data_IF_243563963930
#
_entry.id   IF_243563963930
#
_cell.length_a   1.000
_cell.length_b   1.000
_cell.length_c   1.000
_cell.angle_alpha   90.00
_cell.angle_beta   90.00
_cell.angle_gamma   90.00
#
_symmetry.space_group_name_H-M   'P 1'
#
loop_
_entity.id
_entity.type
_entity.pdbx_description
1 polymer ?
#
# COMPACT_ATOMS: atom_id res chain seq x y z
N UNK A 1 -2.90 -36.56 11.99
CA UNK A 1 -3.26 -36.14 10.53
C UNK A 1 -1.80 -36.42 10.06
N UNK A 2 -1.96 -36.84 8.41
CA UNK A 2 -1.02 -36.88 7.75
C UNK A 2 -0.51 -35.34 7.27
N UNK A 3 0.90 -34.75 7.52
CA UNK A 3 1.18 -33.58 7.28
C UNK A 3 0.54 -32.78 5.98
N UNK A 4 -0.49 -32.20 5.48
CA UNK A 4 -0.34 -31.90 3.90
C UNK A 4 0.49 -31.28 2.77
N UNK A 5 1.20 -31.89 2.57
CA UNK A 5 2.33 -31.75 1.55
C UNK A 5 2.20 -30.78 1.08
N UNK A 6 2.74 -29.39 0.64
CA UNK A 6 2.19 -28.35 -0.60
C UNK A 6 3.56 -28.67 -1.43
N UNK A 7 3.60 -28.17 -1.75
CA UNK A 7 4.85 -27.96 -3.51
C UNK A 7 5.76 -26.76 -2.77
N UNK A 8 7.04 -27.03 -2.89
CA UNK A 8 7.67 -25.98 -2.57
C UNK A 8 7.27 -24.44 -2.63
N UNK A 9 7.50 -23.27 -2.24
CA UNK A 9 7.36 -21.93 -2.99
C UNK A 9 8.29 -21.74 -3.82
N UNK A 10 8.30 -21.36 -4.82
CA UNK A 10 8.87 -20.57 -5.78
C UNK A 10 10.40 -20.03 -5.53
N UNK A 11 11.76 -19.58 -5.11
CA UNK A 11 12.00 -18.98 -4.61
C UNK A 11 12.58 -17.80 -5.07
N UNK A 12 11.85 -16.35 -4.45
CA UNK A 12 11.88 -15.40 -4.62
C UNK A 12 12.66 -14.28 -5.57
N UNK A 13 13.89 -14.92 -5.82
CA UNK A 13 15.66 -14.26 -6.43
C UNK A 13 14.77 -14.12 -7.97
N UNK A 14 14.33 -15.67 -8.10
CA UNK A 14 13.68 -15.99 -9.53
C UNK A 14 12.29 -15.03 -9.97
N UNK A 15 11.80 -14.42 -9.16
CA UNK A 15 10.53 -14.03 -9.29
C UNK A 15 10.72 -12.31 -10.08
N UNK A 16 12.16 -11.65 -9.54
CA UNK A 16 12.64 -10.30 -10.06
C UNK A 16 13.54 -10.40 -11.19
N UNK A 17 13.61 -11.83 -11.87
CA UNK A 17 14.76 -11.93 -12.75
C UNK A 17 14.39 -11.22 -14.22
N UNK A 18 12.70 -11.39 -14.96
CA UNK A 18 12.46 -10.94 -15.78
C UNK A 18 12.50 -9.51 -15.71
N UNK A 19 12.02 -8.25 -16.77
CA UNK A 19 12.13 -7.08 -16.63
C UNK A 19 10.70 -6.74 -16.48
N UNK A 20 10.30 -6.02 -15.67
CA UNK A 20 8.52 -5.29 -15.92
C UNK A 20 7.98 -5.15 -17.29
N UNK A 21 6.99 -5.37 -17.74
CA UNK A 21 6.17 -5.42 -18.76
C UNK A 21 5.75 -3.86 -19.21
N UNK A 22 5.57 -3.45 -19.90
CA UNK A 22 5.48 -1.95 -20.54
C UNK A 22 4.17 -1.11 -19.35
N UNK A 23 4.07 0.00 -19.14
CA UNK A 23 3.25 0.62 -18.31
C UNK A 23 2.14 1.36 -19.11
N UNK A 24 2.37 0.93 -20.45
CA UNK A 24 1.58 2.00 -21.90
C UNK A 24 0.72 0.15 -22.80
N UNK A 25 -0.24 0.21 -22.62
CA UNK A 25 -0.49 -0.52 -23.96
C UNK A 25 -2.40 -0.14 -23.85
N UNK A 26 -2.99 -1.40 -24.76
CA UNK A 26 -4.47 -1.41 -25.02
C UNK A 26 -5.83 -1.91 -23.69
N UNK A 27 -4.93 -2.93 -23.03
CA UNK A 27 -5.48 -3.25 -21.54
C UNK A 27 -5.86 -2.83 -20.63
N UNK A 28 -6.90 -1.82 -20.51
CA UNK A 28 -7.29 -1.20 -19.40
C UNK A 28 -8.35 -1.71 -18.49
N UNK A 29 -7.51 -1.87 -17.22
CA UNK A 29 -8.74 -2.58 -16.35
C UNK A 29 -8.85 -1.54 -14.89
N UNK A 30 -9.67 -1.89 -14.08
CA UNK A 30 -9.99 -0.95 -12.78
C UNK A 30 -8.83 -1.61 -11.60
N UNK A 31 -8.88 -0.57 -10.90
CA UNK A 31 -7.79 -0.77 -9.52
C UNK A 31 -8.19 -2.19 -8.99
N UNK A 32 -9.84 -2.40 -8.82
CA UNK A 32 -10.48 -3.68 -8.21
C UNK A 32 -10.05 -4.89 -9.14
N UNK A 33 -10.30 -4.69 -10.21
CA UNK A 33 -10.07 -5.97 -11.41
C UNK A 33 -8.38 -5.96 -11.22
N UNK A 34 -7.77 -5.38 -10.77
CA UNK A 34 -6.40 -5.65 -11.15
C UNK A 34 -5.72 -6.16 -9.45
N UNK A 35 -6.63 -5.66 -8.44
CA UNK A 35 -6.51 -6.95 -7.16
C UNK A 35 -7.03 -8.31 -7.59
N UNK A 36 -8.03 -7.97 -7.35
CA UNK A 36 -8.62 -9.76 -7.93
C UNK A 36 -7.96 -10.24 -9.08
N UNK A 37 -7.32 -10.01 -10.45
CA UNK A 37 -6.79 -10.54 -10.65
C UNK A 37 -5.44 -11.51 -9.86
N UNK A 38 -4.39 -10.58 -9.34
CA UNK A 38 -3.94 -10.94 -8.66
C UNK A 38 -3.77 -11.80 -7.68
N UNK A 39 -4.90 -12.12 -6.84
CA UNK A 39 -5.83 -13.19 -6.16
C UNK A 39 -5.91 -14.24 -6.39
N UNK A 40 -6.72 -13.97 -7.92
CA UNK A 40 -7.45 -15.28 -8.75
C UNK A 40 -5.80 -16.04 -9.20
N UNK A 41 -5.14 -15.24 -9.73
CA UNK A 41 -4.01 -15.92 -10.61
C UNK A 41 -2.98 -16.86 -9.58
N UNK A 42 -2.61 -16.11 -8.19
CA UNK A 42 -2.29 -17.20 -7.15
C UNK A 42 -2.56 -17.94 -6.44
N UNK A 43 -4.33 -17.83 -6.34
CA UNK A 43 -4.61 -18.71 -5.77
C UNK A 43 -4.73 -19.93 -6.42
N UNK A 44 -4.90 -19.44 -7.97
CA UNK A 44 -4.99 -20.88 -9.15
C UNK A 44 -3.78 -21.85 -8.86
N UNK A 45 -2.73 -21.25 -8.42
CA UNK A 45 -1.39 -21.79 -8.50
C UNK A 45 -0.76 -22.25 -6.82
N UNK A 46 -1.48 -21.57 -6.05
CA UNK A 46 -0.65 -21.90 -4.45
C UNK A 46 -1.97 -22.44 -3.68
N UNK A 47 -2.38 -23.95 -3.74
CA UNK A 47 -3.10 -24.46 -2.91
C UNK A 47 -3.86 -24.20 -1.69
N UNK A 48 -2.63 -23.55 -0.77
CA UNK A 48 -2.32 -22.91 0.41
C UNK A 48 -3.28 -21.64 0.52
N UNK A 49 -3.44 -20.52 -0.24
CA UNK A 49 -3.98 -19.64 -0.29
C UNK A 49 -5.23 -19.65 -0.01
N UNK A 50 -6.12 -18.77 0.54
CA UNK A 50 -7.60 -18.23 0.79
C UNK A 50 -7.89 -17.33 0.96
N UNK A 51 -8.73 -16.59 0.86
CA UNK A 51 -9.17 -15.36 1.11
C UNK A 51 -10.41 -15.74 1.73
N UNK A 52 -10.77 -14.66 3.60
CA UNK A 52 -11.69 -14.44 4.53
C UNK A 52 -11.71 -13.11 4.74
N UNK A 53 -12.79 -12.89 4.83
CA UNK A 53 -13.20 -11.58 5.56
C UNK A 53 -14.68 -11.48 5.54
N UNK A 54 -15.05 -10.22 5.98
CA UNK A 54 -16.91 -9.74 5.76
C UNK A 54 -17.24 -9.64 4.79
N UNK A 55 -18.41 -10.35 4.41
CA UNK A 55 -19.23 -10.23 3.26
C UNK A 55 -18.08 -10.59 1.76
N UNK A 56 -17.56 -11.19 1.79
CA UNK A 56 -16.12 -11.52 0.77
C UNK A 56 -16.58 -12.58 -0.40
N UNK A 57 -17.45 -13.72 0.64
CA UNK A 57 -17.67 -14.98 -0.54
C UNK A 57 -19.08 -14.34 -1.13
N UNK A 58 -20.27 -14.23 -0.55
CA UNK A 58 -21.75 -14.93 -1.04
C UNK A 58 -21.98 -13.16 -1.44
N UNK A 59 -21.61 -12.27 -0.82
CA UNK A 59 -21.73 -10.88 -1.23
C UNK A 59 -20.78 -10.18 -2.58
N UNK A 60 -19.83 -11.32 -3.11
CA UNK A 60 -18.66 -11.15 -3.67
C UNK A 60 -17.57 -9.61 -3.26
N UNK A 61 -17.80 -9.33 -2.01
CA UNK A 61 -16.98 -8.25 -1.58
C UNK A 61 -17.70 -6.68 -1.48
N UNK A 62 -17.73 -6.40 -0.22
CA UNK A 62 -18.02 -4.65 -0.15
C UNK A 62 -17.89 -4.00 -1.40
N UNK A 63 -16.94 -4.15 -1.81
CA UNK A 63 -16.41 -3.54 -2.96
C UNK A 63 -16.24 -4.13 -4.65
N UNK A 64 -16.67 -5.35 -4.05
CA UNK A 64 -16.81 -6.04 -5.18
C UNK A 64 -15.17 -6.67 -5.72
N UNK A 65 -14.36 -6.46 -5.09
CA UNK A 65 -13.33 -6.91 -5.67
C UNK A 65 -12.97 -8.22 -5.94
N UNK A 66 -13.38 -9.54 -4.50
CA UNK A 66 -13.87 -10.84 -4.85
C UNK A 66 -14.74 -11.72 -5.78
N UNK A 67 -15.22 -10.82 -6.32
CA UNK A 67 -16.31 -11.09 -7.33
C UNK A 67 -15.60 -11.92 -8.44
N UNK A 68 -16.73 -13.16 -8.43
CA UNK A 68 -16.75 -14.56 -8.80
C UNK A 68 -15.43 -15.55 -8.43
N UNK A 69 -14.96 -15.35 -7.46
CA UNK A 69 -14.04 -15.86 -6.66
C UNK A 69 -14.73 -17.50 -5.95
N UNK A 70 -15.57 -16.85 -5.34
CA UNK A 70 -16.63 -18.38 -4.50
C UNK A 70 -17.00 -19.10 -5.54
N UNK A 71 -17.67 -19.17 -6.63
CA UNK A 71 -17.78 -20.07 -7.63
C UNK A 71 -16.79 -20.74 -8.20
N UNK A 72 -15.60 -20.29 -8.30
CA UNK A 72 -14.27 -20.49 -9.05
C UNK A 72 -13.77 -20.99 -8.23
N UNK A 73 -13.38 -21.11 -6.53
CA UNK A 73 -12.53 -21.25 -5.99
C UNK A 73 -13.24 -22.22 -4.23
N UNK A 74 -14.74 -21.67 -4.70
CA UNK A 74 -15.12 -22.56 -3.92
C UNK A 74 -15.30 -22.10 -2.08
N UNK A 75 -16.52 -22.64 -1.24
CA UNK A 75 -16.40 -21.82 0.15
C UNK A 75 -15.39 -22.64 0.81
N UNK A 76 -14.25 -23.22 1.02
CA UNK A 76 -13.21 -23.79 1.68
C UNK A 76 -11.90 -22.83 1.68
N UNK A 77 -12.03 -21.90 0.40
CA UNK A 77 -11.15 -21.28 0.08
C UNK A 77 -11.72 -19.67 0.08
N UNK A 78 -13.06 -19.36 0.05
CA UNK A 78 -13.30 -17.85 0.15
C UNK A 78 -14.41 -18.09 1.06
N UNK A 79 -13.95 -17.26 2.15
CA UNK A 79 -15.05 -17.35 3.40
C UNK A 79 -15.10 -16.42 3.51
N UNK A 80 -16.13 -16.38 4.14
CA UNK A 80 -17.80 -14.77 4.60
C UNK A 80 -16.81 -15.14 6.50
N UNK A 81 -16.63 -14.16 6.87
CA UNK A 81 -16.44 -14.10 8.46
C UNK A 81 -17.44 -13.44 8.95
N UNK A 82 -18.30 -13.78 9.92
CA UNK A 82 -18.43 -12.59 11.09
C UNK A 82 -18.14 -11.61 11.24
N UNK A 83 -18.96 -10.81 11.54
CA UNK A 83 -17.92 -9.37 12.15
C UNK A 83 -16.90 -9.70 13.86
N UNK A 84 -16.33 -10.29 13.48
CA UNK A 84 -15.31 -10.57 14.57
C UNK A 84 -13.45 -9.93 14.41
N UNK A 85 -13.48 -9.42 13.69
CA UNK A 85 -11.85 -9.13 13.40
C UNK A 85 -10.75 -9.46 13.92
N UNK A 86 -10.51 -9.67 15.40
CA UNK A 86 -10.18 -10.33 16.12
C UNK A 86 -9.94 -11.72 16.00
N UNK A 87 -11.38 -12.26 16.11
CA UNK A 87 -11.34 -13.68 15.97
C UNK A 87 -10.75 -14.44 14.46
N UNK A 88 -11.21 -13.66 13.39
CA UNK A 88 -10.74 -14.43 12.24
C UNK A 88 -9.17 -13.95 11.64
N UNK A 89 -9.13 -12.45 12.49
CA UNK A 89 -7.56 -12.30 12.16
C UNK A 89 -6.11 -13.39 13.18
N UNK A 90 -7.39 -14.00 14.42
CA UNK A 90 -6.33 -14.69 14.93
C UNK A 90 -6.13 -16.43 14.89
N UNK A 91 -7.35 -16.76 13.91
CA UNK A 91 -7.62 -17.70 13.16
C UNK A 91 -6.28 -17.94 12.06
N UNK A 92 -6.48 -16.70 11.45
CA UNK A 92 -5.27 -16.70 10.21
C UNK A 92 -4.43 -16.63 10.45
N UNK A 93 -3.64 -16.21 11.70
CA UNK A 93 -2.09 -16.49 12.43
C UNK A 93 -2.43 -18.12 12.92
N UNK A 94 -3.15 -18.59 12.98
CA UNK A 94 -2.73 -20.45 13.35
C UNK A 94 -2.71 -20.63 12.12
N UNK A 95 -3.82 -20.67 11.23
CA UNK A 95 -3.76 -20.88 9.77
C UNK A 95 -2.29 -20.63 8.96
N UNK A 96 -1.58 -19.41 9.36
CA UNK A 96 -0.23 -19.20 8.68
C UNK A 96 0.82 -20.03 9.87
N UNK A 97 0.74 -20.55 10.86
CA UNK A 97 2.11 -21.02 11.66
C UNK A 97 1.61 -22.73 11.05
N UNK A 98 0.48 -22.95 10.68
CA UNK A 98 0.12 -24.17 9.78
C UNK A 98 0.62 -24.29 8.72
N UNK A 99 1.11 -23.76 8.23
CA UNK A 99 1.20 -23.62 6.57
C UNK A 99 0.14 -23.36 5.57
N UNK A 100 -0.72 -22.37 6.04
CA UNK A 100 -1.69 -21.89 4.59
C UNK A 100 -0.87 -20.81 4.90
N UNK A 101 -1.67 -20.28 3.56
CA UNK A 101 -1.19 -18.48 3.26
C UNK A 101 -2.57 -17.56 3.55
N UNK A 102 -3.20 -16.94 4.30
CA UNK A 102 -4.30 -16.58 4.40
C UNK A 102 -4.27 -14.99 3.89
N UNK A 103 -5.28 -14.55 3.38
CA UNK A 103 -5.43 -13.34 2.77
C UNK A 103 -6.90 -12.80 3.82
N UNK A 104 -6.62 -11.94 3.97
CA UNK A 104 -7.55 -11.36 5.65
C UNK A 104 -8.31 -10.21 4.73
N UNK A 105 -9.54 -9.43 4.55
CA UNK A 105 -9.67 -8.94 4.14
C UNK A 105 -10.45 -7.78 5.50
N UNK A 106 -9.89 -6.73 5.56
CA UNK A 106 -10.76 -6.03 6.26
C UNK A 106 -11.23 -5.15 5.46
N UNK A 107 -12.83 -4.61 5.76
CA UNK A 107 -13.84 -3.77 4.66
C UNK A 107 -13.34 -2.51 5.01
N UNK A 108 -12.49 -2.04 6.16
CA UNK A 108 -11.63 -0.70 5.98
C UNK A 108 -10.83 -1.39 7.09
N UNK A 109 -9.06 -0.48 7.24
CA UNK A 109 -8.09 -0.42 7.92
C UNK A 109 -8.91 0.30 9.29
N UNK A 110 -9.59 0.98 9.34
CA UNK A 110 -10.46 1.21 10.51
C UNK A 110 -11.05 0.45 11.55
N UNK A 111 -10.84 -0.89 11.03
CA UNK A 111 -11.39 -2.10 12.08
C UNK A 111 -10.45 -3.19 11.78
N UNK A 112 -9.39 -2.99 11.56
CA UNK A 112 -8.33 -3.74 12.03
C UNK A 112 -7.56 -3.31 13.59
N UNK A 113 -7.68 -1.97 14.36
CA UNK A 113 -8.13 -1.87 15.13
C UNK A 113 -8.61 -2.85 16.61
N UNK A 114 -9.72 -3.33 15.93
CA UNK A 114 -10.70 -4.88 16.67
C UNK A 114 -9.81 -5.62 16.80
N UNK A 115 -8.16 -5.82 16.25
CA UNK A 115 -7.56 -7.05 15.89
C UNK A 115 -6.19 -6.66 16.16
N UNK A 116 -5.82 -5.19 16.77
CA UNK A 116 -4.65 -4.74 17.31
C UNK A 116 -3.55 -6.20 17.71
N UNK A 117 -3.95 -6.75 18.28
CA UNK A 117 -3.36 -7.71 19.55
C UNK A 117 -2.94 -9.10 18.44
N UNK A 118 -3.90 -9.49 17.62
CA UNK A 118 -3.17 -9.94 16.50
C UNK A 118 -2.20 -9.59 15.42
N UNK A 119 -2.35 -8.26 15.17
CA UNK A 119 -1.92 -7.48 14.01
C UNK A 119 -0.22 -7.15 14.85
N UNK A 120 -0.22 -6.60 15.60
CA UNK A 120 0.80 -5.88 16.48
C UNK A 120 1.83 -6.88 16.98
N UNK A 121 1.06 -7.89 17.68
CA UNK A 121 1.88 -8.89 18.63
C UNK A 121 1.73 -9.81 17.93
N UNK A 122 0.96 -10.96 17.59
CA UNK A 122 1.09 -12.08 17.56
C UNK A 122 1.93 -12.44 15.95
N UNK A 123 1.48 -11.78 14.50
CA UNK A 123 1.80 -11.92 13.76
C UNK A 123 3.42 -11.43 13.20
N UNK A 124 3.44 -10.22 13.30
CA UNK A 124 5.18 -9.70 13.38
C UNK A 124 5.94 -10.67 14.13
N UNK A 125 6.09 -10.95 15.08
CA UNK A 125 6.70 -11.74 16.32
C UNK A 125 7.09 -12.76 16.05
N UNK A 126 5.92 -13.64 15.82
CA UNK A 126 6.46 -15.10 15.79
C UNK A 126 7.48 -15.73 15.17
N UNK A 127 7.78 -15.25 14.17
CA UNK A 127 8.93 -16.05 13.37
C UNK A 127 9.84 -15.65 14.42
N UNK A 128 10.40 -14.75 15.16
CA UNK A 128 11.61 -14.20 16.12
C UNK A 128 11.58 -15.21 17.42
N UNK A 129 10.00 -15.16 17.83
CA UNK A 129 9.51 -15.43 19.45
C UNK A 129 10.17 -17.06 18.92
N UNK A 130 9.57 -17.86 17.66
CA UNK A 130 9.86 -19.71 17.44
C UNK A 130 11.07 -20.09 17.82
N UNK A 131 11.94 -18.83 17.24
CA UNK A 131 13.79 -19.19 17.04
C UNK A 131 13.64 -19.33 15.36
N UNK A 132 12.65 -18.75 14.57
CA UNK A 132 12.51 -18.86 13.07
C UNK A 132 11.95 -20.19 12.82
N UNK A 133 11.05 -20.92 13.63
CA UNK A 133 10.51 -22.29 13.48
C UNK A 133 9.08 -22.21 13.00
N UNK A 134 8.36 -21.13 12.75
CA UNK A 134 6.97 -20.34 12.82
C UNK A 134 7.43 -19.24 12.01
N UNK A 135 6.56 -19.15 11.00
CA UNK A 135 5.93 -17.86 10.19
C UNK A 135 4.74 -17.31 9.99
N UNK A 136 4.61 -16.44 9.41
CA UNK A 136 3.33 -15.84 9.34
C UNK A 136 2.88 -15.69 8.15
N UNK A 137 2.82 -15.66 7.05
CA UNK A 137 2.80 -15.33 5.90
C UNK A 137 1.64 -15.07 5.52
N UNK A 138 1.28 -13.84 6.10
CA UNK A 138 -0.56 -13.57 5.35
C UNK A 138 -0.19 -12.06 4.99
N UNK A 139 -1.48 -12.49 4.14
CA UNK A 139 -1.36 -10.69 4.02
C UNK A 139 -2.97 -10.23 4.13
N UNK A 140 -2.43 -8.91 4.94
CA UNK A 140 -3.74 -8.14 5.54
C UNK A 140 -4.33 -7.71 4.25
N UNK A 141 -4.98 -7.23 3.99
CA UNK A 141 -5.86 -6.05 3.11
C UNK A 141 -6.80 -5.65 3.44
N UNK A 142 -7.34 -4.32 2.66
CA UNK A 142 -8.33 -3.54 2.64
C UNK A 142 -8.18 -1.75 2.22
N UNK A 143 -9.40 -1.17 2.50
CA UNK A 143 -9.27 -0.09 2.64
C UNK A 143 -8.71 1.01 3.52
N UNK A 144 -8.03 2.08 2.63
CA UNK A 144 -7.08 2.71 4.23
C UNK A 144 -7.51 3.95 3.33
N UNK A 145 -7.44 4.81 4.82
CA UNK A 145 -7.52 6.55 4.50
C UNK A 145 -8.80 7.13 4.44
N UNK A 146 -9.32 8.16 3.80
CA UNK A 146 -10.31 9.41 4.00
C UNK A 146 -10.82 9.33 2.12
N UNK A 147 -11.24 9.72 2.04
CA UNK A 147 -12.21 10.31 0.87
C UNK A 147 -13.33 10.25 0.19
N UNK A 148 -14.05 8.84 0.89
CA UNK A 148 -15.14 8.35 0.39
C UNK A 148 -16.35 9.00 1.09
N UNK A 149 -16.62 10.38 2.40
CA UNK A 149 -17.58 10.94 3.01
C UNK A 149 -17.74 9.87 4.04
N UNK A 150 -17.52 8.68 4.36
CA UNK A 150 -17.19 8.14 5.84
C UNK A 150 -17.32 8.61 7.22
N UNK A 151 -16.60 9.22 7.26
CA UNK A 151 -15.98 10.25 8.61
C UNK A 151 -15.36 9.75 9.10
N UNK A 152 -14.93 10.18 10.63
CA UNK A 152 -13.75 10.30 11.28
C UNK A 152 -12.99 8.41 11.51
N UNK A 153 -14.68 7.85 11.94
CA UNK A 153 -14.20 6.05 12.32
C UNK A 153 -13.97 5.00 11.32
N UNK A 154 -14.26 5.74 9.72
CA UNK A 154 -13.96 4.80 8.75
C UNK A 154 -13.26 5.10 7.74
N UNK A 155 -12.36 6.37 8.30
CA UNK A 155 -11.31 7.27 7.07
C UNK A 155 -9.79 7.17 7.68
N UNK A 156 -9.70 5.77 8.80
CA UNK A 156 -7.94 6.21 9.14
C UNK A 156 -7.12 5.52 8.23
N UNK A 157 -5.98 6.64 8.55
CA UNK A 157 -4.82 6.00 8.05
C UNK A 157 -4.19 5.41 9.14
N UNK A 158 -3.61 4.10 8.67
CA UNK A 158 -2.97 3.32 9.45
C UNK A 158 -1.42 3.14 9.23
N UNK A 159 -0.81 3.52 8.13
CA UNK A 159 0.46 3.41 7.89
C UNK A 159 1.60 3.68 8.76
N UNK A 160 1.04 5.29 9.55
CA UNK A 160 2.03 5.39 10.49
C UNK A 160 1.79 4.82 11.97
N UNK A 161 1.27 4.01 12.20
CA UNK A 161 0.77 3.02 13.07
C UNK A 161 1.58 1.87 13.07
N UNK A 162 1.23 1.42 12.11
CA UNK A 162 2.17 0.18 11.76
C UNK A 162 2.88 -0.28 11.24
N UNK A 163 3.82 1.05 10.96
CA UNK A 163 5.19 0.82 9.81
C UNK A 163 6.18 0.95 11.17
N UNK A 164 5.74 1.40 12.06
CA UNK A 164 6.93 1.33 13.36
C UNK A 164 7.29 0.03 14.17
N UNK A 165 6.30 -1.09 13.80
CA UNK A 165 6.16 -2.13 14.40
C UNK A 165 7.38 -3.19 13.50
N UNK A 166 8.29 -3.72 14.11
CA UNK A 166 8.97 -4.45 13.41
C UNK A 166 8.60 -5.73 12.98
N UNK A 167 9.11 -6.44 12.06
CA UNK A 167 8.61 -7.50 11.09
C UNK A 167 7.40 -7.24 10.28
N UNK A 168 6.84 -5.97 10.04
CA UNK A 168 6.18 -5.74 8.80
C UNK A 168 6.40 -5.41 7.81
N UNK A 169 5.91 -5.86 6.55
CA UNK A 169 5.89 -5.35 5.14
C UNK A 169 4.84 -4.03 5.09
N UNK A 170 4.71 -3.07 4.46
CA UNK A 170 3.60 -2.20 4.37
C UNK A 170 3.91 -1.83 2.95
N UNK A 171 2.50 -1.73 2.48
CA UNK A 171 2.63 -1.82 0.60
C UNK A 171 1.40 -0.87 0.33
N UNK A 172 1.68 0.28 -0.18
CA UNK A 172 0.31 0.95 -0.92
C UNK A 172 0.39 1.46 -2.27
N UNK A 173 -0.11 0.65 -3.07
CA UNK A 173 0.00 0.96 -4.21
C UNK A 173 -0.90 2.26 -5.06
N UNK A 174 -0.49 3.13 -6.32
CA UNK A 174 -0.98 4.24 -6.24
C UNK A 174 -1.72 4.27 -7.56
N UNK A 175 -1.86 2.72 -8.12
CA UNK A 175 -2.41 2.57 -9.49
C UNK A 175 -2.77 0.87 -9.80
N UNK A 176 -3.51 0.97 -10.68
CA UNK A 176 -4.09 -0.84 -10.92
C UNK A 176 -2.54 -1.51 -11.74
N UNK A 177 -1.86 -1.30 -11.71
CA UNK A 177 -0.42 -1.59 -12.61
C UNK A 177 0.18 -2.31 -11.39
N UNK A 178 0.42 -1.48 -10.21
CA UNK A 178 1.29 -1.44 -9.44
C UNK A 178 1.01 -2.47 -8.06
N UNK A 179 -0.76 -1.98 -8.15
CA UNK A 179 -1.84 -3.15 -7.47
C UNK A 179 -1.58 -4.60 -7.30
N UNK A 180 -1.58 -4.62 -9.12
CA UNK A 180 -1.41 -6.20 -9.63
C UNK A 180 -0.16 -6.63 -9.06
N UNK A 181 1.14 -5.87 -9.78
CA UNK A 181 2.69 -6.30 -9.41
C UNK A 181 3.21 -7.36 -7.88
N UNK A 182 2.61 -5.86 -6.81
CA UNK A 182 2.95 -6.27 -5.62
C UNK A 182 1.95 -6.70 -5.29
N UNK A 183 0.91 -7.01 -5.22
CA UNK A 183 -0.13 -7.83 -4.60
C UNK A 183 0.07 -9.29 -5.01
N UNK A 184 0.74 -9.39 -5.95
CA UNK A 184 1.16 -11.00 -6.54
C UNK A 184 3.15 -10.67 -5.52
N UNK A 185 3.10 -10.05 -5.25
CA UNK A 185 4.81 -10.24 -5.08
C UNK A 185 4.22 -10.88 -3.21
N UNK A 186 3.32 -9.70 -2.34
CA UNK A 186 3.15 -10.11 -1.05
C UNK A 186 2.18 -11.44 -1.35
N UNK A 187 1.55 -12.08 -1.69
CA UNK A 187 1.23 -13.06 -1.64
C UNK A 187 2.18 -14.60 -1.85
N UNK A 188 3.44 -14.35 -2.18
CA UNK A 188 4.58 -15.12 -2.27
C UNK A 188 5.58 -14.88 -1.02
N UNK A 189 5.47 -13.65 -0.55
CA UNK A 189 6.21 -13.40 0.75
C UNK A 189 5.93 -14.88 1.53
N UNK A 190 7.14 -14.74 2.57
CA UNK A 190 6.99 -15.31 3.47
C UNK A 190 7.43 -14.98 5.20
N UNK A 191 6.92 -13.44 4.73
CA UNK A 191 6.86 -12.54 6.15
C UNK A 191 5.12 -11.61 6.14
N UNK A 192 4.47 -11.49 7.15
CA UNK A 192 3.40 -10.99 6.80
C UNK A 192 3.62 -9.34 6.01
N UNK A 193 2.28 -9.17 5.29
CA UNK A 193 2.57 -8.00 4.50
C UNK A 193 1.14 -7.24 5.04
N UNK A 194 1.37 -6.00 5.01
CA UNK A 194 -0.12 -4.82 4.84
C UNK A 194 -0.10 -4.19 3.84
N UNK A 195 -1.34 -4.64 2.82
CA UNK A 195 -1.51 -3.88 2.17
C UNK A 195 -2.67 -2.84 2.02
N UNK A 196 -2.41 -1.92 2.02
CA UNK A 196 -2.98 -0.82 2.18
C UNK A 196 -4.15 -0.13 0.71
N UNK A 197 -4.91 -0.35 0.49
CA UNK A 197 -5.42 -0.28 -0.60
C UNK A 197 -6.32 1.73 -0.57
N UNK A 198 -6.76 2.13 -1.33
CA UNK A 198 -7.74 3.01 -0.79
C UNK A 198 -9.37 3.58 -1.81
N UNK A 199 -10.54 3.16 -1.06
CA UNK A 199 -11.45 2.67 -1.72
C UNK A 199 -11.99 4.06 -3.12
N UNK A 200 -11.06 5.42 -3.19
CA UNK A 200 -11.64 6.11 -4.07
C UNK A 200 -10.96 5.89 -5.34
N UNK A 201 -9.74 5.07 -5.01
CA UNK A 201 -9.21 4.41 -6.18
C UNK A 201 -9.57 3.05 -7.18
N UNK A 202 -10.76 2.48 -6.57
CA UNK A 202 -11.12 1.39 -6.78
C UNK A 202 -11.47 1.23 -8.01
N UNK A 203 -12.39 2.40 -8.64
CA UNK A 203 -12.76 2.31 -10.14
C UNK A 203 -11.79 3.14 -10.78
N UNK A 204 -10.72 3.78 -10.44
CA UNK A 204 -9.53 3.73 -11.41
C UNK A 204 -8.99 2.98 -12.39
N UNK A 205 -8.18 3.61 -13.67
CA UNK A 205 -8.50 2.65 -14.65
C UNK A 205 -6.85 3.54 -15.27
N UNK A 206 -6.46 2.07 -15.46
CA UNK A 206 -4.54 2.13 -16.04
C UNK A 206 -4.45 0.64 -17.01
N UNK A 207 -3.51 0.79 -17.45
CA UNK A 207 -2.66 -0.69 -18.83
C UNK A 207 -2.64 -1.04 -17.50
N UNK A 208 -2.68 -2.34 -17.42
CA UNK A 208 -2.16 -3.44 -16.92
C UNK A 208 -2.06 -4.63 -18.02
N UNK A 209 -0.91 -5.11 -18.17
CA UNK A 209 -0.14 -6.17 -19.00
C UNK A 209 -1.10 -7.65 -17.90
N UNK A 210 -1.49 -8.37 -19.08
CA UNK A 210 -2.15 -9.50 -19.38
C UNK A 210 -1.13 -11.06 -18.53
N UNK A 211 0.20 -10.39 -18.96
CA UNK A 211 1.69 -11.28 -18.99
C UNK A 211 1.88 -11.42 -17.30
N UNK A 212 2.37 -11.83 -16.71
CA UNK A 212 2.60 -12.35 -15.45
C UNK A 212 3.73 -11.43 -14.79
N UNK A 213 3.99 -10.96 -14.05
CA UNK A 213 5.03 -9.95 -13.65
C UNK A 213 5.15 -9.79 -11.67
N UNK A 214 5.74 -9.31 -11.31
CA UNK A 214 6.15 -8.99 -9.69
C UNK A 214 7.07 -7.97 -9.78
N UNK A 215 6.20 -6.70 -8.76
CA UNK A 215 7.13 -5.83 -7.92
C UNK A 215 7.43 -5.91 -7.07
N UNK A 216 9.02 -5.73 -6.99
CA UNK A 216 9.84 -6.61 -5.62
C UNK A 216 9.53 -4.92 -4.70
N UNK A 217 9.54 -5.31 -3.51
CA UNK A 217 9.06 -4.26 -1.88
C UNK A 217 10.44 -3.44 -1.86
N UNK A 218 10.60 -2.14 -1.41
CA UNK A 218 11.86 -1.43 -1.51
C UNK A 218 12.69 -1.08 -2.64
N UNK A 219 11.43 -1.00 -3.67
CA UNK A 219 11.77 0.20 -5.00
C UNK A 219 10.76 1.26 -5.29
N UNK A 220 11.34 2.25 -5.61
CA UNK A 220 10.11 3.37 -5.61
C UNK A 220 10.58 3.23 -6.90
N UNK A 221 8.85 3.84 -7.63
CA UNK A 221 8.77 4.40 -9.03
C UNK A 221 9.14 5.75 -9.40
N UNK A 222 10.03 6.14 -10.08
CA UNK A 222 10.00 7.90 -10.87
C UNK A 222 8.58 7.81 -11.53
N UNK A 223 7.23 8.69 -11.28
CA UNK A 223 6.44 9.03 -12.11
C UNK A 223 6.30 9.96 -13.16
N UNK A 224 6.97 10.59 -12.42
CA UNK A 224 7.54 11.85 -12.74
C UNK A 224 8.83 12.37 -13.56
N UNK A 225 9.63 12.77 -13.97
CA UNK A 225 10.87 13.50 -14.19
C UNK A 225 10.87 14.75 -13.67
N UNK A 226 11.99 15.29 -13.20
CA UNK A 226 12.15 16.90 -13.24
C UNK A 226 13.27 17.46 -12.55
N UNK A 227 13.31 18.65 -11.99
CA UNK A 227 14.86 19.05 -11.37
C UNK A 227 14.89 20.17 -10.29
N UNK A 228 13.97 20.71 -10.30
CA UNK A 228 13.43 21.84 -9.69
C UNK A 228 13.23 21.39 -8.22
N UNK A 229 12.58 20.44 -7.45
CA UNK A 229 11.91 19.59 -6.67
C UNK A 229 11.62 18.07 -6.13
N UNK A 230 12.13 17.34 -5.57
CA UNK A 230 11.24 16.26 -4.99
C UNK A 230 10.85 16.18 -4.68
N UNK A 231 9.47 15.27 -5.55
CA UNK A 231 7.86 14.96 -4.30
C UNK A 231 7.43 13.90 -4.44
N UNK A 232 7.49 13.23 -2.79
CA UNK A 232 7.94 12.07 -2.71
C UNK A 232 5.99 11.74 -1.76
N UNK A 233 6.01 10.36 -2.43
CA UNK A 233 4.61 10.27 -1.86
C UNK A 233 4.20 8.19 -2.23
N UNK A 234 2.99 8.40 -1.46
CA UNK A 234 2.68 6.66 -1.88
C UNK A 234 1.24 6.49 -1.66
N UNK A 235 0.77 5.67 -2.56
CA UNK A 235 -1.09 5.35 -2.64
C UNK A 235 -1.64 6.54 -3.31
N UNK A 236 -2.82 7.35 -2.71
CA UNK A 236 -3.91 7.88 -3.52
C UNK A 236 -2.89 9.37 -3.38
N UNK A 237 -2.27 9.83 -3.16
CA UNK A 237 -1.39 10.61 -2.76
C UNK A 237 -0.78 11.17 -3.97
N UNK A 238 -0.29 10.57 -4.13
CA UNK A 238 0.92 10.22 -5.42
C UNK A 238 -0.11 10.93 -7.27
N UNK A 239 -1.49 10.94 -7.12
CA UNK A 239 -1.90 11.34 -8.01
C UNK A 239 -2.23 12.57 -7.82
N UNK A 240 -2.20 13.18 -6.91
CA UNK A 240 -2.44 14.53 -6.63
C UNK A 240 -0.98 15.17 -7.01
N UNK A 241 0.25 14.47 -6.50
CA UNK A 241 1.29 14.82 -6.75
C UNK A 241 1.42 15.32 -8.16
N UNK A 242 1.14 14.49 -8.97
CA UNK A 242 1.15 14.36 -10.84
C UNK A 242 0.20 15.22 -11.10
N UNK A 243 -0.81 15.67 -10.38
CA UNK A 243 -1.69 16.54 -10.73
C UNK A 243 -1.13 18.10 -10.77
N UNK A 244 -0.76 18.04 -9.03
CA UNK A 244 0.45 19.37 -8.71
C UNK A 244 1.35 19.84 -9.78
N UNK A 245 2.40 18.57 -10.19
CA UNK A 245 3.41 18.88 -10.87
C UNK A 245 3.22 19.27 -12.60
N UNK A 246 2.19 18.68 -12.82
CA UNK A 246 1.29 19.37 -14.19
C UNK A 246 0.92 20.69 -14.39
N UNK A 247 0.44 21.19 -13.15
CA UNK A 247 0.22 22.61 -13.05
C UNK A 247 1.23 23.65 -12.57
N UNK A 248 2.41 23.28 -11.91
CA UNK A 248 3.50 23.81 -11.76
C UNK A 248 4.21 24.11 -12.90
N UNK A 249 4.49 23.02 -14.29
CA UNK A 249 4.87 22.72 -15.28
C UNK A 249 4.39 23.86 -16.18
N UNK A 250 3.48 24.89 -15.68
CA UNK A 250 3.06 25.72 -16.74
C UNK A 250 3.66 27.30 -15.91
N UNK A 251 4.41 26.82 -14.47
CA UNK A 251 4.76 27.93 -14.02
C UNK A 251 6.46 28.01 -14.40
N UNK A 252 6.73 27.26 -14.94
CA UNK A 252 8.47 26.52 -14.96
C UNK A 252 8.75 25.91 -14.23
N UNK A 253 8.30 25.45 -13.11
CA UNK A 253 9.02 24.55 -11.99
C UNK A 253 8.56 22.80 -12.32
N UNK A 254 9.58 22.07 -12.53
CA UNK A 254 9.68 20.79 -12.64
C UNK A 254 10.06 20.01 -11.65
N UNK A 255 9.02 18.91 -11.39
CA UNK A 255 9.24 18.08 -10.08
C UNK A 255 9.34 16.97 -11.07
N UNK A 256 10.38 16.22 -9.47
CA UNK A 256 10.41 14.65 -9.86
C UNK A 256 9.71 14.52 -8.71
N UNK A 257 8.52 13.30 -9.23
CA UNK A 257 7.59 13.07 -8.61
C UNK A 257 7.93 11.49 -8.58
N UNK A 258 8.23 10.65 -7.02
CA UNK A 258 8.19 9.81 -6.15
C UNK A 258 7.34 8.75 -6.02
N UNK A 259 6.66 7.94 -6.40
CA UNK A 259 6.22 6.53 -6.03
C UNK A 259 6.74 5.99 -5.17
N UNK A 260 6.75 5.87 -3.97
CA UNK A 260 7.05 5.07 -3.01
C UNK A 260 6.99 3.49 -3.30
N UNK A 261 5.70 2.88 -3.82
CA UNK A 261 4.97 1.95 -3.67
C UNK A 261 5.01 0.87 -2.41
N UNK A 262 6.21 1.50 -1.41
CA UNK A 262 6.33 0.40 -0.10
C UNK A 262 6.57 1.42 0.72
N UNK A 263 6.60 1.95 1.90
CA UNK A 263 6.94 2.42 3.06
C UNK A 263 7.75 1.54 4.33
N UNK A 264 6.96 0.35 4.12
CA UNK A 264 8.47 -1.16 4.63
C UNK A 264 8.39 -2.28 3.70
N UNK A 265 9.54 -2.31 3.52
CA UNK A 265 10.91 -1.38 3.04
C UNK A 265 10.98 -0.10 2.14
N UNK A 266 11.41 1.06 2.80
CA UNK A 266 11.06 2.38 2.31
C UNK A 266 12.66 2.36 1.44
N UNK A 267 12.51 2.84 -0.02
CA UNK A 267 13.53 2.89 -1.00
C UNK A 267 13.91 4.43 -0.48
N UNK A 268 15.10 4.69 0.41
CA UNK A 268 15.23 5.91 0.94
C UNK A 268 16.54 6.59 -0.18
N UNK A 269 17.23 5.76 -0.84
CA UNK A 269 18.28 5.88 -1.78
C UNK A 269 17.61 6.32 -3.06
N UNK A 270 16.62 6.40 -3.29
CA UNK A 270 15.86 6.93 -4.47
C UNK A 270 15.65 8.03 -4.35
N UNK A 271 14.86 8.08 -3.03
CA UNK A 271 14.85 9.80 -2.48
C UNK A 271 16.25 10.88 -2.68
N UNK A 272 17.11 9.93 -1.65
CA UNK A 272 18.50 10.49 -1.64
C UNK A 272 19.00 11.23 -3.14
N UNK A 273 18.99 10.19 -4.18
CA UNK A 273 19.21 10.87 -5.68
C UNK A 273 18.77 11.74 -6.34
N UNK A 274 17.35 11.63 -6.31
CA UNK A 274 16.50 12.67 -5.89
C UNK A 274 17.31 14.21 -5.98
N UNK A 275 16.86 14.16 -4.47
CA UNK A 275 17.10 15.17 -3.94
C UNK A 275 18.83 15.58 -4.16
N UNK A 276 19.89 14.91 -4.23
CA UNK A 276 20.76 15.35 -4.74
C UNK A 276 21.22 15.88 -6.32
N UNK A 277 20.08 15.66 -7.02
CA UNK A 277 19.56 16.36 -7.86
C UNK A 277 18.80 18.13 -8.14
N UNK A 278 17.83 17.97 -7.52
CA UNK A 278 16.58 18.64 -7.15
C UNK A 278 17.12 19.82 -5.78
N UNK A 279 17.81 19.89 -5.03
CA UNK A 279 17.76 20.22 -3.74
C UNK A 279 16.62 20.57 -2.87
N UNK A 280 15.94 19.86 -3.12
CA UNK A 280 14.71 20.49 -2.50
C UNK A 280 13.90 19.24 -2.03
N UNK A 281 13.02 19.30 -1.34
CA UNK A 281 12.01 18.02 -1.08
C UNK A 281 10.98 18.25 -0.41
N UNK A 282 9.61 17.91 -1.15
CA UNK A 282 8.39 18.43 -0.54
C UNK A 282 7.67 16.49 -0.30
N UNK A 283 7.47 16.13 0.68
CA UNK A 283 6.53 14.25 1.36
C UNK A 283 5.41 15.10 1.23
N UNK A 284 4.45 14.10 0.94
CA UNK A 284 2.96 14.17 0.92
C UNK A 284 2.59 13.31 1.32
N UNK A 285 1.78 12.91 2.55
CA UNK A 285 1.67 11.80 3.22
C UNK A 285 0.06 11.87 3.85
N UNK A 286 -1.12 11.26 4.00
CA UNK A 286 -2.57 11.40 3.90
C UNK A 286 -3.38 10.84 5.09
N UNK A 287 -1.74 10.38 6.46
CA UNK A 287 -2.12 10.33 7.37
C UNK A 287 -2.21 11.83 8.34
N UNK A 288 -2.62 11.87 9.85
CA UNK A 288 -2.20 13.66 10.59
C UNK A 288 -0.19 13.38 10.72
N UNK A 289 0.14 14.92 10.83
CA UNK A 289 0.87 15.30 10.43
C UNK A 289 2.05 14.52 11.96
N UNK A 290 1.61 14.24 13.23
CA UNK A 290 2.04 13.72 14.07
C UNK A 290 2.94 12.39 13.92
N UNK A 291 3.86 12.11 14.21
CA UNK A 291 4.51 10.78 13.66
C UNK A 291 3.96 10.28 12.59
N UNK A 292 3.90 10.82 11.66
CA UNK A 292 3.53 10.04 10.02
C UNK A 292 4.42 9.19 9.28
N UNK A 293 4.39 8.42 8.43
CA UNK A 293 5.51 8.50 7.70
C UNK A 293 6.82 9.37 7.05
N UNK A 294 5.71 10.76 6.43
CA UNK A 294 6.29 11.94 6.18
C UNK A 294 7.48 12.52 7.19
N UNK A 295 7.16 12.27 8.33
CA UNK A 295 7.81 12.60 9.54
C UNK A 295 9.36 11.83 9.57
N UNK A 296 9.17 10.60 9.65
CA UNK A 296 10.60 9.39 9.29
C UNK A 296 10.77 9.69 7.79
N UNK A 297 10.45 10.25 7.06
CA UNK A 297 11.25 10.51 5.34
C UNK A 297 12.00 11.56 5.68
N UNK A 298 11.44 12.52 6.40
CA UNK A 298 12.43 13.69 6.85
C UNK A 298 13.83 13.85 7.49
N UNK A 299 13.13 12.91 8.45
CA UNK A 299 14.12 12.57 9.64
C UNK A 299 15.48 11.85 8.55
N UNK A 300 14.94 10.76 8.20
CA UNK A 300 16.32 9.94 7.65
C UNK A 300 16.86 10.73 6.59
N UNK A 301 16.21 12.06 5.72
CA UNK A 301 16.69 13.07 4.72
C UNK A 301 17.70 13.79 5.29
N UNK A 302 17.45 14.39 5.99
CA UNK A 302 18.36 14.99 7.56
C UNK A 302 19.47 14.39 7.99
N UNK A 303 19.25 13.09 8.01
CA UNK A 303 20.57 12.55 8.36
C UNK A 303 20.95 12.06 7.68
N UNK A 304 20.89 11.81 5.78
CA UNK A 304 21.35 10.97 4.76
C UNK A 304 22.22 12.05 4.42
N UNK A 305 21.53 13.59 3.36
CA UNK A 305 21.44 14.15 2.94
C UNK A 305 21.33 15.51 2.99
N UNK A 306 21.24 16.30 4.38
CA UNK A 306 21.25 17.24 5.03
C UNK A 306 22.29 18.32 3.69
N UNK A 307 23.35 17.81 3.37
CA UNK A 307 24.25 18.94 3.10
C UNK A 307 23.84 19.32 1.13
N UNK A 308 22.93 18.27 0.88
CA UNK A 308 22.19 18.82 -0.64
C UNK A 308 20.86 18.97 -0.52
N UNK A 309 20.96 19.95 0.68
CA UNK A 309 19.28 20.83 0.57
C UNK A 309 19.55 22.14 0.50
N UNK A 310 18.94 22.84 -0.30
CA UNK A 310 18.89 24.26 -0.53
C UNK A 310 17.48 24.55 0.25
N UNK A 311 16.86 24.11 0.92
CA UNK A 311 15.53 24.49 1.87
C UNK A 311 15.49 23.26 2.93
N UNK A 312 14.70 23.95 3.79
CA UNK A 312 14.43 22.89 4.76
C UNK A 312 13.28 21.76 4.45
N UNK A 313 13.41 20.70 4.75
CA UNK A 313 12.03 19.86 3.90
C UNK A 313 11.14 20.31 4.39
N UNK A 314 9.64 20.14 3.88
CA UNK A 314 8.38 19.85 3.63
C UNK A 314 7.35 19.12 3.67
N UNK A 315 6.79 19.13 4.72
CA UNK A 315 5.21 17.94 4.33
C UNK A 315 4.34 18.74 4.51
N UNK A 316 3.11 17.73 3.58
CA UNK A 316 1.69 18.10 3.38
C UNK A 316 1.55 16.99 3.30
N UNK A 317 0.52 17.07 5.03
CA UNK A 317 -0.55 15.76 5.88
C UNK A 317 -1.71 16.17 5.33
N UNK A 318 -2.72 15.75 6.06
CA UNK A 318 -4.27 16.05 6.58
C UNK A 318 -4.17 17.14 7.79
N UNK A 319 -5.34 17.89 7.62
CA UNK A 319 -4.90 18.55 8.75
C UNK A 319 -4.99 17.79 10.42
N UNK A 320 -4.71 18.26 11.41
CA UNK A 320 -4.83 17.21 12.69
C UNK A 320 -5.88 17.58 13.22
N UNK A 321 -7.07 17.09 13.09
CA UNK A 321 -8.35 16.63 12.86
C UNK A 321 -9.30 15.34 13.04
N UNK A 322 -9.83 15.01 13.62
CA UNK A 322 -10.51 14.12 13.01
C UNK A 322 -11.19 13.74 11.33
N UNK A 323 -11.07 12.95 10.94
CA UNK A 323 -11.69 13.61 9.53
C UNK A 323 -13.56 13.57 9.17
N UNK A 324 -13.63 14.60 8.68
CA UNK A 324 -15.16 15.38 8.20
C UNK A 324 -15.63 14.50 7.52
N UNK A 325 -17.08 14.74 7.79
CA UNK A 325 -18.27 13.81 6.67
C UNK A 325 -18.62 15.12 5.75
N UNK A 326 -18.91 16.18 5.97
CA UNK A 326 -19.13 16.95 4.32
C UNK A 326 -17.90 17.83 3.41
N UNK A 327 -18.57 16.92 2.24
CA UNK A 327 -17.25 16.87 0.83
C UNK A 327 -16.42 17.94 0.72
N UNK A 328 -16.78 19.14 1.11
CA UNK A 328 -15.74 20.64 0.92
C UNK A 328 -15.14 20.80 2.21
N UNK A 329 -15.36 20.01 3.43
CA UNK A 329 -14.36 19.79 4.62
C UNK A 329 -13.53 18.90 4.40
N UNK A 330 -13.96 17.14 4.23
CA UNK A 330 -13.09 16.29 3.66
C UNK A 330 -12.07 16.88 2.68
N UNK A 331 -12.54 17.56 0.98
CA UNK A 331 -11.24 18.21 0.59
C UNK A 331 -10.17 19.21 0.92
N UNK A 332 -10.70 20.02 2.18
CA UNK A 332 -9.91 20.68 2.46
C UNK A 332 -9.06 20.00 3.66
N UNK A 333 -9.70 19.58 4.48
CA UNK A 333 -8.63 18.13 5.03
C UNK A 333 -7.63 17.56 4.91
N UNK A 334 -7.77 16.72 3.40
CA UNK A 334 -6.77 15.74 2.61
C UNK A 334 -5.65 16.65 2.29
N UNK A 335 -4.66 16.16 1.73
CA UNK A 335 -3.39 16.76 0.94
C UNK A 335 -4.38 16.38 -0.91
N UNK A 336 -4.45 17.84 -1.31
CA UNK A 336 -4.71 18.43 -1.96
C UNK A 336 -3.52 18.53 -3.33
N UNK A 337 -3.61 19.04 -4.81
CA UNK A 337 -3.10 19.71 -5.60
C UNK A 337 -2.74 20.77 -5.52
N UNK A 338 -3.67 21.30 -4.68
CA UNK A 338 -3.15 23.14 -4.67
C UNK A 338 -2.47 22.95 -3.36
N UNK A 339 -2.84 22.30 -2.25
CA UNK A 339 -1.76 22.69 -0.85
C UNK A 339 -0.12 21.98 -1.54
N UNK A 340 -0.14 21.07 -2.31
CA UNK A 340 0.78 20.12 -2.61
C UNK A 340 1.70 21.64 -3.66
N UNK A 341 0.90 21.50 -4.84
CA UNK A 341 1.82 23.32 -5.29
C UNK A 341 2.17 24.54 -4.69
N UNK A 342 1.62 24.76 -3.89
CA UNK A 342 1.98 25.69 -3.28
C UNK A 342 2.83 25.09 -1.75
N UNK A 343 3.29 24.26 -1.62
CA UNK A 343 4.29 23.62 -0.54
C UNK A 343 6.04 23.41 -1.99
N UNK A 344 5.65 23.62 -3.02
CA UNK A 344 6.86 23.40 -3.72
C UNK A 344 7.08 24.88 -4.29
N UNK A 345 6.07 25.71 -4.90
CA UNK A 345 6.02 26.67 -4.73
C UNK A 345 7.06 27.45 -3.69
N UNK A 346 6.64 27.30 -2.34
CA UNK A 346 7.17 27.83 -1.27
C UNK A 346 8.45 27.15 -1.24
N UNK A 347 9.12 26.26 -1.56
CA UNK A 347 10.30 25.70 -2.03
C UNK A 347 11.50 26.08 -2.76
N UNK A 348 10.71 26.11 -3.85
CA UNK A 348 11.67 26.48 -5.25
C UNK A 348 11.64 28.19 -4.93
N UNK A 349 10.83 29.08 -4.90
CA UNK A 349 11.35 30.40 -4.63
C UNK A 349 11.75 31.09 -3.47
N UNK A 350 11.45 30.08 -2.42
CA UNK A 350 12.79 30.77 -0.88
C UNK A 350 14.09 30.71 -1.38
#
# INVERSE_FOLDING_TARGET
>A
MPALEFPPSLPQADLFSQPLPSRQGDRVIQFREALREAMTEEMRRDLRLFLMGEEVAQYNGAYKISQGMLDEFGPKRIIDAPISENGFAGLAVGAAMYGLKPIIEFMSWSFSLVAADQILNNVPKMLYMSGGQWGCPIVFRGNDGAGGQLGSTHSWCVEGLYSNVPGMKIVIPSNPYDAKGLLKTALRESDPVFFLESERMLGDKAHVPAEEYYIPFGQAYLAREGSDCTVVSFGRPVNFCLEAAAELEKDGIECDVLDMRTIRPLDIDSIIRSIQKTGRIVVVDQCWPFASVASEVVTQVCERCFDYLDHQPVRVNTEDVPTPYAKNLEYAYLPNKDRIAAAVRGVVKA
#
